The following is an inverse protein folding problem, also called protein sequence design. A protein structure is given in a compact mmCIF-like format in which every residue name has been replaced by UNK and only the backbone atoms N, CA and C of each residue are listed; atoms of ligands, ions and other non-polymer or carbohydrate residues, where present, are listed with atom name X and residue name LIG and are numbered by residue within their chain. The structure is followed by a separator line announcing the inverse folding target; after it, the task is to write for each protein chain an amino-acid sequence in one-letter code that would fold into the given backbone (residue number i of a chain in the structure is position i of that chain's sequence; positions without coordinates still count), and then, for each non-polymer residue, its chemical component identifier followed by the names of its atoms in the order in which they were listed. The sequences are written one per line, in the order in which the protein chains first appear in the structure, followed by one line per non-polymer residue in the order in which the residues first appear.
data_IF_958268617569
#
_entry.id   IF_958268617569
#
_cell.length_a   1.000
_cell.length_b   1.000
_cell.length_c   1.000
_cell.angle_alpha   90.00
_cell.angle_beta   90.00
_cell.angle_gamma   90.00
#
_symmetry.space_group_name_H-M   'P 1'
#
loop_
_entity.id
_entity.type
_entity.pdbx_description
1 polymer ?
#
# COMPACT_ATOMS: atom_id res chain seq x y z
N UNK A 1 42.92 -31.16 3.93
CA UNK A 1 42.37 -30.17 3.79
C UNK A 1 40.49 -30.43 4.17
N UNK A 2 40.27 -30.57 4.63
CA UNK A 2 39.38 -30.50 5.57
C UNK A 2 37.71 -29.85 5.37
N UNK A 3 36.62 -30.53 6.05
CA UNK A 3 35.56 -30.76 6.07
C UNK A 3 34.93 -29.57 6.68
N UNK A 4 33.99 -29.08 6.14
CA UNK A 4 32.77 -28.31 7.34
C UNK A 4 32.39 -27.11 7.32
N UNK A 5 31.08 -26.79 7.45
CA UNK A 5 30.02 -26.19 8.08
C UNK A 5 29.99 -24.72 7.62
N UNK A 6 29.52 -24.04 7.00
CA UNK A 6 28.44 -22.74 7.05
C UNK A 6 27.25 -22.46 7.89
N UNK A 7 27.84 -22.95 9.49
CA UNK A 7 26.97 -22.49 9.94
C UNK A 7 27.54 -21.66 11.49
N UNK A 8 27.91 -20.52 10.90
CA UNK A 8 28.49 -19.60 11.70
C UNK A 8 27.76 -18.18 12.46
N UNK A 9 26.95 -18.11 11.80
CA UNK A 9 26.21 -16.50 11.67
C UNK A 9 25.04 -16.28 12.22
N UNK A 10 24.45 -17.23 13.13
CA UNK A 10 23.46 -17.82 13.64
C UNK A 10 23.47 -16.93 15.56
N UNK A 11 24.83 -17.25 16.29
CA UNK A 11 24.61 -17.67 16.99
C UNK A 11 25.96 -16.62 17.98
N UNK A 12 25.84 -15.21 17.35
CA UNK A 12 26.65 -14.25 17.87
C UNK A 12 24.96 -13.65 18.16
N UNK A 13 24.29 -13.32 17.89
CA UNK A 13 22.85 -12.50 17.87
C UNK A 13 22.08 -12.87 19.27
N UNK A 14 22.29 -14.14 19.73
CA UNK A 14 21.84 -14.49 21.35
C UNK A 14 22.46 -13.98 22.54
N UNK A 15 23.84 -13.17 22.32
CA UNK A 15 24.71 -12.27 23.45
C UNK A 15 24.55 -11.36 23.86
N UNK A 16 23.85 -10.54 23.18
CA UNK A 16 23.57 -9.17 23.31
C UNK A 16 22.25 -8.07 24.28
N UNK A 17 22.03 -9.34 24.72
CA UNK A 17 20.63 -8.92 25.70
C UNK A 17 21.05 -9.11 27.55
N UNK A 18 22.16 -8.77 27.43
CA UNK A 18 22.74 -8.98 28.59
C UNK A 18 23.10 -7.19 29.05
N UNK A 19 23.31 -6.51 28.69
CA UNK A 19 23.29 -4.95 29.50
C UNK A 19 21.96 -4.66 30.17
N UNK A 20 22.35 -4.82 31.45
CA UNK A 20 21.02 -3.94 32.43
C UNK A 20 21.27 -2.43 32.24
N UNK A 21 20.68 -1.87 31.51
CA UNK A 21 20.02 -1.02 31.40
C UNK A 21 19.22 -0.26 32.52
N UNK A 22 20.07 0.24 33.83
CA UNK A 22 20.39 0.97 35.04
C UNK A 22 19.06 2.17 34.43
N UNK A 23 17.84 1.74 34.96
CA UNK A 23 16.54 2.92 34.63
C UNK A 23 16.87 3.77 36.17
N UNK A 24 17.72 4.61 35.77
CA UNK A 24 17.60 6.01 36.98
C UNK A 24 16.48 6.52 36.66
N UNK A 25 15.80 6.28 38.00
CA UNK A 25 13.86 6.77 38.24
C UNK A 25 14.90 8.30 39.00
N UNK A 26 14.35 9.46 37.79
CA UNK A 26 14.59 10.62 38.30
C UNK A 26 13.23 11.28 38.62
N UNK A 27 12.79 11.55 39.74
CA UNK A 27 11.64 11.98 40.60
C UNK A 27 11.24 13.46 39.70
N UNK A 28 10.28 13.25 39.03
CA UNK A 28 9.99 14.74 38.82
C UNK A 28 9.36 15.79 39.84
N UNK A 29 10.53 16.51 39.49
CA UNK A 29 10.23 17.50 40.71
C UNK A 29 9.52 18.56 39.68
N UNK A 30 8.22 19.21 40.06
CA UNK A 30 7.64 20.17 39.43
C UNK A 30 8.40 21.48 39.68
N UNK A 31 8.91 22.32 39.17
CA UNK A 31 8.99 23.63 39.45
C UNK A 31 7.83 24.42 39.63
N UNK A 32 7.42 25.13 41.03
CA UNK A 32 6.89 26.11 41.40
C UNK A 32 7.32 27.33 41.41
N UNK A 33 7.62 27.96 40.26
CA UNK A 33 8.00 29.03 39.62
C UNK A 33 7.17 29.58 38.47
N UNK A 34 6.63 30.44 38.21
CA UNK A 34 6.31 31.40 37.16
C UNK A 34 5.61 30.83 36.31
N UNK A 35 4.82 31.29 35.44
CA UNK A 35 3.64 31.28 33.90
C UNK A 35 4.60 31.54 33.04
N UNK A 36 5.52 30.06 32.44
CA UNK A 36 6.20 30.17 31.18
C UNK A 36 4.78 30.43 30.35
N UNK A 37 4.66 30.76 29.83
CA UNK A 37 4.00 30.62 28.22
C UNK A 37 4.57 29.98 28.05
N UNK A 38 3.88 28.44 27.28
CA UNK A 38 4.67 27.91 26.57
C UNK A 38 4.65 28.63 24.68
N UNK A 39 5.18 28.91 24.50
CA UNK A 39 5.34 29.38 22.84
C UNK A 39 5.19 27.93 22.39
N UNK A 40 4.00 27.99 21.90
CA UNK A 40 3.75 26.70 20.44
C UNK A 40 4.63 27.38 19.91
N UNK A 41 5.78 27.08 19.77
CA UNK A 41 6.97 27.24 18.38
C UNK A 41 5.81 26.22 17.46
N UNK A 42 5.11 27.72 16.48
CA UNK A 42 4.41 27.10 15.15
C UNK A 42 5.13 27.22 14.56
N UNK A 43 5.53 25.42 14.33
CA UNK A 43 6.58 24.86 13.52
C UNK A 43 6.13 24.98 12.12
N UNK A 44 6.97 26.29 11.26
CA UNK A 44 6.10 26.43 10.18
C UNK A 44 6.02 25.61 9.41
N UNK A 45 4.35 25.95 8.94
CA UNK A 45 3.61 24.21 8.38
C UNK A 45 4.88 24.57 6.70
N UNK A 46 5.45 23.79 6.44
CA UNK A 46 5.97 22.78 5.21
C UNK A 46 4.89 23.40 3.98
N UNK A 47 5.73 24.39 3.04
CA UNK A 47 5.04 24.44 1.94
C UNK A 47 3.77 23.72 1.07
N UNK A 48 2.53 23.91 1.10
CA UNK A 48 1.67 22.85 0.66
C UNK A 48 1.95 21.58 -0.61
N UNK A 49 2.82 22.06 -1.45
CA UNK A 49 3.50 20.76 -2.30
C UNK A 49 4.32 19.88 -1.70
N UNK A 50 5.22 19.97 -0.27
CA UNK A 50 6.06 19.10 -0.08
C UNK A 50 5.44 18.23 1.39
N UNK A 51 4.32 18.30 1.51
CA UNK A 51 3.75 17.20 1.91
C UNK A 51 2.91 15.85 1.84
N UNK A 52 4.07 15.07 2.16
CA UNK A 52 3.61 13.54 1.62
C UNK A 52 2.28 13.10 2.36
N UNK A 53 1.47 12.97 1.03
CA UNK A 53 -0.05 12.16 1.60
C UNK A 53 0.15 10.94 2.21
N UNK A 54 -1.15 10.63 3.14
CA UNK A 54 -1.01 9.59 3.78
C UNK A 54 -0.86 9.84 5.67
N UNK A 55 -0.45 9.14 6.23
CA UNK A 55 -0.35 8.92 7.98
C UNK A 55 0.41 10.09 8.14
N UNK A 56 1.32 10.36 7.54
CA UNK A 56 1.90 12.13 7.51
C UNK A 56 1.39 13.29 7.35
N UNK A 57 0.40 13.00 6.48
CA UNK A 57 -0.55 14.29 6.63
C UNK A 57 -1.43 14.20 7.41
N UNK A 58 -2.15 13.34 8.33
CA UNK A 58 -2.94 13.48 9.29
C UNK A 58 -2.65 15.07 10.47
N UNK A 59 -1.01 15.05 10.94
CA UNK A 59 -0.46 15.54 12.04
C UNK A 59 -1.41 17.48 11.22
N UNK A 60 -1.43 17.87 9.78
CA UNK A 60 -1.93 18.69 9.64
C UNK A 60 -3.52 19.07 9.17
N UNK A 61 -4.38 18.33 9.54
CA UNK A 61 -5.67 18.29 9.65
C UNK A 61 -6.04 18.95 10.46
N UNK A 62 -6.61 20.37 10.15
CA UNK A 62 -7.40 20.54 11.27
C UNK A 62 -8.52 19.95 11.38
N UNK A 63 -8.77 19.78 12.89
CA UNK A 63 -9.66 18.64 13.98
C UNK A 63 -11.17 19.93 14.35
N UNK A 64 -11.33 21.42 13.81
CA UNK A 64 -12.13 21.92 14.10
C UNK A 64 -13.63 21.87 13.00
N UNK A 65 -14.53 21.65 13.40
CA UNK A 65 -15.48 21.33 12.53
C UNK A 65 -16.34 23.52 12.01
N UNK A 66 -16.24 23.64 10.94
CA UNK A 66 -16.73 24.93 10.60
C UNK A 66 -18.03 25.10 10.26
N UNK A 67 -18.50 26.15 10.43
CA UNK A 67 -19.92 26.69 9.41
C UNK A 67 -19.81 26.43 7.37
N UNK A 68 -19.07 26.50 6.90
CA UNK A 68 -18.23 26.21 5.54
C UNK A 68 -18.27 24.65 5.64
N UNK A 69 -17.62 23.68 6.72
CA UNK A 69 -17.81 22.30 6.54
C UNK A 69 -19.05 22.22 6.63
N UNK A 70 -19.93 22.25 7.59
CA UNK A 70 -21.58 21.92 7.49
C UNK A 70 -22.20 22.49 6.00
N UNK A 71 -22.11 23.57 5.71
CA UNK A 71 -22.57 23.65 4.84
C UNK A 71 -22.12 22.72 3.21
N UNK A 72 -21.12 22.49 3.48
CA UNK A 72 -20.05 21.44 1.96
C UNK A 72 -20.51 20.43 2.27
N UNK A 73 -20.94 20.06 3.92
CA UNK A 73 -21.49 18.42 3.66
C UNK A 73 -23.03 18.45 3.13
N UNK A 74 -23.97 19.62 3.39
CA UNK A 74 -25.39 19.14 2.89
C UNK A 74 -25.34 19.91 1.34
N UNK A 75 -24.26 20.12 1.02
CA UNK A 75 -24.37 20.22 -0.53
C UNK A 75 -24.87 18.86 -1.28
N UNK A 76 -25.63 19.36 -2.52
CA UNK A 76 -26.73 18.47 -2.98
C UNK A 76 -25.33 17.31 -3.86
N UNK A 77 -24.31 18.62 -4.60
CA UNK A 77 -23.36 18.14 -5.13
C UNK A 77 -22.15 16.93 -4.58
N UNK A 78 -22.80 16.94 -3.59
CA UNK A 78 -21.72 16.07 -2.63
C UNK A 78 -20.95 14.98 -3.50
N UNK A 79 -22.27 14.05 -4.11
CA UNK A 79 -22.05 12.68 -4.12
C UNK A 79 -21.33 12.75 -5.41
N UNK A 80 -21.37 14.01 -7.04
CA UNK A 80 -20.30 14.24 -7.84
C UNK A 80 -18.99 14.73 -7.61
N UNK A 81 -19.33 15.54 -6.36
CA UNK A 81 -17.55 15.56 -6.01
C UNK A 81 -17.13 14.44 -5.09
N UNK A 82 -17.92 13.62 -4.69
CA UNK A 82 -16.88 12.66 -3.93
C UNK A 82 -16.29 11.48 -5.38
N UNK A 83 -17.32 11.32 -6.43
CA UNK A 83 -17.22 10.54 -7.64
C UNK A 83 -15.61 10.80 -8.38
N UNK A 84 -16.03 12.04 -8.48
CA UNK A 84 -14.51 13.04 -9.25
C UNK A 84 -13.41 13.25 -8.28
N UNK A 85 -13.27 13.02 -7.06
CA UNK A 85 -12.29 12.75 -5.78
C UNK A 85 -11.75 11.22 -5.77
N UNK A 86 -12.29 10.54 -6.29
CA UNK A 86 -11.85 9.05 -6.58
C UNK A 86 -11.05 8.56 -6.74
N UNK A 87 -10.85 9.01 -8.26
CA UNK A 87 -9.04 9.01 -8.84
C UNK A 87 -8.09 9.65 -8.07
N UNK A 88 -8.63 10.58 -7.25
CA UNK A 88 -7.02 11.71 -6.36
C UNK A 88 -7.10 11.22 -5.00
N UNK A 89 -7.95 9.78 -4.84
CA UNK A 89 -8.12 9.66 -3.16
C UNK A 89 -6.95 8.34 -3.16
N UNK A 90 -6.16 9.00 -1.94
CA UNK A 90 -5.61 7.74 -1.44
C UNK A 90 -5.06 6.74 -1.41
N UNK A 91 -6.66 5.75 -1.67
CA UNK A 91 -6.64 4.56 -1.44
C UNK A 91 -5.96 3.91 -3.05
N UNK A 92 -6.53 4.62 -4.21
CA UNK A 92 -6.18 4.60 -5.23
C UNK A 92 -4.86 5.28 -5.62
N UNK A 93 -3.93 6.19 -4.32
CA UNK A 93 -2.58 6.12 -4.98
C UNK A 93 -1.63 5.39 -4.58
N UNK A 94 -2.44 4.64 -3.66
CA UNK A 94 -1.43 3.32 -2.64
C UNK A 94 -1.81 2.14 -3.38
N UNK A 95 -2.66 1.75 -4.08
CA UNK A 95 -2.84 0.71 -4.67
C UNK A 95 -3.07 0.49 -6.14
N UNK A 96 -2.68 1.59 -6.92
CA UNK A 96 -2.85 2.08 -7.74
C UNK A 96 -1.47 0.97 -8.52
N UNK A 97 -0.27 0.92 -8.26
CA UNK A 97 1.06 0.96 -8.53
C UNK A 97 1.06 -0.79 -8.48
N UNK A 98 0.30 -1.78 -8.03
CA UNK A 98 0.22 -3.02 -7.10
C UNK A 98 -0.75 -3.44 -8.97
N UNK A 99 -1.84 -2.68 -8.82
CA UNK A 99 -3.16 -3.21 -9.59
C UNK A 99 -2.92 -2.73 -10.87
N UNK A 100 -1.98 -1.93 -11.56
CA UNK A 100 -1.39 -1.69 -12.72
C UNK A 100 -0.37 -2.98 -12.89
N UNK A 101 0.43 -3.20 -12.15
CA UNK A 101 1.37 -4.02 -12.08
C UNK A 101 0.82 -6.09 -12.66
N UNK A 102 0.41 -5.94 -11.70
CA UNK A 102 -0.67 -6.93 -12.06
C UNK A 102 -1.73 -7.12 -13.54
N UNK A 103 -1.96 -6.52 -13.68
CA UNK A 103 -3.28 -5.70 -14.81
C UNK A 103 -2.03 -6.11 -16.00
N UNK A 104 -1.23 -5.70 -16.39
CA UNK A 104 -0.24 -5.67 -16.80
C UNK A 104 0.69 -7.04 -17.46
N UNK A 105 0.52 -7.44 -16.30
CA UNK A 105 0.98 -9.04 -16.73
C UNK A 105 -0.21 -9.73 -17.04
N UNK A 106 -1.01 -9.70 -16.39
CA UNK A 106 -2.57 -10.20 -16.90
C UNK A 106 -2.57 -10.05 -18.54
N UNK A 107 -2.73 -9.08 -19.00
CA UNK A 107 -2.84 -8.80 -20.53
C UNK A 107 -1.77 -9.32 -21.35
N UNK A 108 -0.71 -9.31 -20.60
CA UNK A 108 0.77 -9.71 -21.54
C UNK A 108 0.11 -11.26 -22.09
N UNK A 109 -0.28 -12.02 -20.60
CA UNK A 109 -0.43 -13.38 -21.04
C UNK A 109 -1.76 -13.43 -21.81
N UNK A 110 -2.99 -12.72 -22.20
CA UNK A 110 -4.14 -12.76 -22.72
C UNK A 110 -3.47 -12.51 -24.20
N UNK A 111 -3.01 -11.52 -24.54
CA UNK A 111 -2.06 -11.00 -25.97
C UNK A 111 -1.67 -12.45 -26.20
N UNK A 112 -0.21 -12.92 -25.27
CA UNK A 112 0.68 -13.95 -25.78
C UNK A 112 -0.48 -15.21 -26.31
N UNK A 113 -1.58 -15.65 -25.16
CA UNK A 113 -2.57 -16.70 -25.47
C UNK A 113 -3.40 -16.24 -27.15
N UNK A 114 -3.76 -15.14 -26.94
CA UNK A 114 -4.44 -14.95 -28.36
C UNK A 114 -3.70 -15.48 -29.62
N UNK A 115 -2.81 -14.59 -29.82
CA UNK A 115 -1.43 -14.99 -30.50
C UNK A 115 -1.23 -16.58 -30.99
N UNK A 116 -0.84 -17.21 -29.76
CA UNK A 116 -0.93 -18.58 -29.66
C UNK A 116 -1.59 -19.42 -29.94
N UNK A 117 -2.91 -19.40 -29.26
CA UNK A 117 -4.24 -20.43 -29.67
C UNK A 117 -5.25 -19.80 -30.00
N UNK A 118 -5.18 -18.56 -30.91
CA UNK A 118 -6.66 -17.88 -31.27
C UNK A 118 -7.30 -17.07 -30.34
N UNK A 119 -8.33 -16.41 -30.88
CA UNK A 119 -9.06 -15.59 -30.08
C UNK A 119 -10.71 -15.55 -30.57
N UNK A 120 -11.54 -15.22 -29.49
CA UNK A 120 -12.89 -15.33 -30.19
C UNK A 120 -12.87 -13.47 -30.14
N UNK A 121 -13.19 -12.68 -30.88
CA UNK A 121 -13.80 -11.23 -31.00
C UNK A 121 -15.28 -10.90 -30.42
N UNK A 122 -15.83 -10.07 -30.22
CA UNK A 122 -16.79 -9.50 -29.81
C UNK A 122 -18.15 -10.00 -30.25
N UNK A 123 -18.03 -10.22 -31.61
CA UNK A 123 -18.72 -10.41 -32.38
C UNK A 123 -19.18 -12.25 -32.35
N UNK A 124 -18.01 -12.98 -31.55
CA UNK A 124 -18.26 -14.43 -31.42
C UNK A 124 -17.91 -14.93 -32.29
N UNK A 125 -16.61 -14.99 -33.43
CA UNK A 125 -16.35 -15.31 -34.92
C UNK A 125 -15.14 -15.39 -34.19
N UNK A 126 -14.67 -16.70 -34.47
CA UNK A 126 -12.80 -17.61 -33.77
C UNK A 126 -12.21 -16.91 -35.07
N UNK A 127 -11.06 -16.19 -35.21
CA UNK A 127 -9.82 -16.04 -35.18
C UNK A 127 -8.57 -17.61 -35.14
N UNK A 128 -8.17 -17.75 -36.05
CA UNK A 128 -7.10 -18.60 -35.96
C UNK A 128 -5.59 -17.74 -35.67
N UNK A 129 -5.15 -18.66 -34.77
CA UNK A 129 -3.62 -18.55 -34.19
C UNK A 129 -3.04 -18.04 -35.20
N UNK A 130 -2.29 -17.05 -35.06
CA UNK A 130 -1.44 -15.99 -36.29
C UNK A 130 0.01 -16.88 -36.48
N UNK A 131 0.54 -17.21 -34.90
CA UNK A 131 1.84 -18.24 -34.12
C UNK A 131 1.30 -19.92 -34.86
N UNK A 132 1.37 -20.12 -35.62
CA UNK A 132 0.70 -21.78 -36.28
C UNK A 132 1.28 -22.56 -35.38
N UNK A 133 2.21 -22.30 -34.67
CA UNK A 133 3.28 -23.59 -34.67
C UNK A 133 3.00 -24.16 -33.59
N UNK A 134 2.82 -25.62 -33.65
CA UNK A 134 2.28 -26.82 -32.98
C UNK A 134 3.43 -26.93 -31.68
N UNK A 135 4.70 -26.00 -31.72
CA UNK A 135 5.25 -26.62 -30.51
C UNK A 135 5.55 -25.61 -29.50
N UNK A 136 4.29 -24.27 -29.62
CA UNK A 136 4.15 -23.41 -28.05
C UNK A 136 2.93 -24.17 -27.39
N UNK A 137 3.19 -23.97 -26.33
CA UNK A 137 2.17 -24.23 -25.20
C UNK A 137 1.23 -22.87 -24.92
N UNK A 138 0.05 -22.80 -24.63
CA UNK A 138 -0.63 -22.20 -24.07
C UNK A 138 -0.54 -22.26 -22.75
N UNK A 139 -0.18 -20.74 -22.05
CA UNK A 139 -0.24 -20.35 -20.90
C UNK A 139 -1.33 -20.63 -20.26
N UNK A 140 -1.54 -21.41 -19.20
CA UNK A 140 -2.56 -21.72 -18.26
C UNK A 140 -2.26 -21.60 -16.51
N UNK A 141 -2.47 -20.54 -15.84
CA UNK A 141 -2.70 -21.06 -14.19
C UNK A 141 -3.33 -22.63 -13.70
N UNK A 142 -2.90 -23.21 -13.08
CA UNK A 142 -4.00 -24.14 -12.15
C UNK A 142 -4.58 -23.27 -11.28
N UNK A 143 -6.18 -23.53 -11.29
CA UNK A 143 -6.76 -22.80 -10.59
C UNK A 143 -6.93 -23.19 -9.30
N UNK A 144 -6.51 -24.59 -8.85
CA UNK A 144 -6.72 -25.05 -7.15
C UNK A 144 -5.80 -23.77 -6.28
N UNK A 145 -4.70 -24.01 -6.41
CA UNK A 145 -4.22 -23.08 -5.28
C UNK A 145 -4.68 -21.81 -5.17
N UNK A 146 -5.03 -20.85 -5.96
CA UNK A 146 -5.64 -19.91 -5.84
C UNK A 146 -6.78 -19.90 -5.69
N UNK A 147 -7.58 -20.73 -5.71
CA UNK A 147 -9.19 -21.04 -5.20
C UNK A 147 -9.52 -21.21 -3.56
N UNK A 148 -8.16 -22.01 -3.24
CA UNK A 148 -8.01 -22.27 -1.57
C UNK A 148 -7.29 -21.18 -1.15
N UNK A 149 -6.07 -20.21 -1.46
CA UNK A 149 -5.60 -19.55 -0.78
C UNK A 149 -6.10 -18.10 -0.50
N UNK A 150 -7.45 -17.88 -1.83
CA UNK A 150 -8.64 -16.76 -1.54
C UNK A 150 -9.09 -16.61 -0.37
N UNK A 151 -9.97 -17.91 0.27
CA UNK A 151 -10.60 -18.34 0.90
C UNK A 151 -9.99 -18.14 2.38
N UNK A 152 -8.43 -18.31 2.79
CA UNK A 152 -8.32 -18.06 3.78
C UNK A 152 -8.03 -16.60 4.09
N UNK A 153 -7.12 -15.83 2.98
CA UNK A 153 -6.80 -14.70 2.85
C UNK A 153 -7.83 -13.48 3.60
N UNK A 154 -8.75 -13.80 2.80
CA UNK A 154 -10.44 -13.13 3.18
C UNK A 154 -10.94 -13.47 5.02
N UNK A 155 -10.59 -14.07 5.33
CA UNK A 155 -10.02 -14.79 7.17
C UNK A 155 -8.86 -13.67 8.19
N UNK A 156 -8.48 -12.98 7.09
CA UNK A 156 -7.32 -12.05 8.05
C UNK A 156 -7.11 -10.96 7.96
N UNK A 157 -8.24 -10.65 6.99
CA UNK A 157 -8.79 -8.85 6.42
C UNK A 157 -9.90 -8.78 7.23
#
# INVERSE_FOLDING_TARGET
MLSSSRWGSAFVCFLALASSSSYRTQAFIVPSGTSSRVSVAVRSLPPPRDIAYGEESRKYRRTVYTHDDWVNHRSPDRFWRNIIAMPTSGVYKNLAKECIATTAVATAIVVYNALVGGYTDFGGVQHAAVLQNELLPKIGMPVSPFTVSGSFLGFLL
#
